data_IF_135768722186
#
_entry.id   IF_135768722186
#
_cell.length_a   1.000
_cell.length_b   1.000
_cell.length_c   1.000
_cell.angle_alpha   90.00
_cell.angle_beta   90.00
_cell.angle_gamma   90.00
#
_symmetry.space_group_name_H-M   'P 1'
#
loop_
_entity.id
_entity.type
_entity.pdbx_description
1 polymer ?
#
# COMPACT_ATOMS: atom_id res chain seq x y z
N UNK A 1 11.00 17.65 34.41
CA UNK A 1 11.38 17.04 32.33
C UNK A 1 11.00 16.06 31.85
N UNK A 2 9.67 16.27 31.48
CA UNK A 2 9.31 14.79 30.83
C UNK A 2 9.47 14.91 29.45
N UNK A 3 10.81 14.36 28.65
CA UNK A 3 11.11 14.21 27.42
C UNK A 3 10.10 13.80 26.82
N UNK A 4 9.63 14.32 26.14
CA UNK A 4 8.17 14.22 24.98
C UNK A 4 9.24 13.10 23.71
N UNK A 5 8.26 11.82 24.08
CA UNK A 5 8.69 10.17 23.40
C UNK A 5 8.00 11.07 21.86
N UNK A 6 8.90 11.67 20.99
CA UNK A 6 8.01 11.63 19.66
C UNK A 6 7.65 10.03 18.95
N UNK A 7 6.54 10.16 19.29
CA UNK A 7 5.74 8.85 19.05
C UNK A 7 6.19 9.25 17.07
N UNK A 8 6.96 8.32 16.67
CA UNK A 8 7.41 7.79 15.13
C UNK A 8 6.05 7.24 15.05
N UNK A 9 5.33 7.83 14.20
CA UNK A 9 4.10 7.31 14.09
C UNK A 9 4.39 6.04 13.12
N UNK A 10 3.65 4.57 13.80
CA UNK A 10 3.56 3.47 12.92
C UNK A 10 3.34 3.61 11.52
N UNK A 11 4.73 3.03 10.44
CA UNK A 11 4.55 3.46 9.53
C UNK A 11 4.10 1.83 8.51
N UNK A 12 2.82 1.13 8.93
CA UNK A 12 2.27 0.22 8.36
C UNK A 12 1.77 0.16 7.02
N UNK A 13 2.13 -0.60 6.16
CA UNK A 13 1.07 -1.04 5.19
C UNK A 13 0.04 -2.00 5.52
N UNK A 14 -0.86 -1.79 4.92
CA UNK A 14 -2.15 -3.00 5.11
C UNK A 14 -2.46 -3.64 3.93
N UNK A 15 -2.52 -4.59 3.89
CA UNK A 15 -3.10 -5.42 2.77
C UNK A 15 -4.46 -6.10 3.02
N UNK A 16 -5.38 -6.20 2.11
CA UNK A 16 -6.71 -7.06 2.03
C UNK A 16 -6.60 -7.70 0.72
N UNK A 17 -6.93 -8.68 0.57
CA UNK A 17 -7.08 -9.56 -0.93
C UNK A 17 -8.53 -10.14 -0.54
N UNK A 18 -9.40 -9.99 -1.24
CA UNK A 18 -10.61 -11.32 -1.43
C UNK A 18 -10.83 -11.39 -3.09
N UNK A 19 -11.01 -12.81 -2.75
CA UNK A 19 -11.51 -13.47 -3.99
C UNK A 19 -12.77 -13.04 -4.58
N UNK A 20 -12.31 -13.26 -6.32
CA UNK A 20 -13.73 -12.92 -6.71
C UNK A 20 -13.65 -13.71 -8.24
N UNK A 21 -14.91 -14.99 -8.68
CA UNK A 21 -14.90 -15.65 -9.42
C UNK A 21 -15.04 -15.11 -10.85
N UNK A 22 -14.76 -13.54 -10.98
CA UNK A 22 -14.61 -12.79 -12.26
C UNK A 22 -13.28 -12.42 -12.44
N UNK A 23 -13.00 -12.81 -13.69
CA UNK A 23 -11.89 -12.35 -14.14
C UNK A 23 -10.97 -11.03 -13.99
N UNK A 24 -9.89 -11.13 -13.46
CA UNK A 24 -9.02 -9.31 -13.32
C UNK A 24 -9.29 -9.39 -12.14
N UNK A 25 -7.92 -8.36 -11.61
CA UNK A 25 -7.77 -8.07 -10.53
C UNK A 25 -8.17 -6.61 -10.22
N UNK A 26 -8.72 -6.09 -9.36
CA UNK A 26 -8.59 -4.14 -8.64
C UNK A 26 -7.76 -3.93 -7.81
N UNK A 27 -7.10 -3.26 -7.69
CA UNK A 27 -6.27 -2.90 -6.80
C UNK A 27 -6.72 -1.14 -6.23
N UNK A 28 -7.43 -1.49 -5.15
CA UNK A 28 -7.61 0.49 -4.01
C UNK A 28 -6.11 0.71 -3.80
N UNK A 29 -5.85 1.85 -3.51
CA UNK A 29 -4.99 2.13 -2.88
C UNK A 29 -5.40 3.54 -1.96
N UNK A 30 -5.65 3.39 -0.51
CA UNK A 30 -5.38 4.34 0.14
C UNK A 30 -4.29 4.79 1.03
N UNK A 31 -4.19 6.12 1.19
CA UNK A 31 -3.43 6.73 2.17
C UNK A 31 -4.10 6.97 3.60
N UNK A 32 -3.73 6.68 4.55
CA UNK A 32 -4.28 7.20 6.22
C UNK A 32 -4.57 8.88 6.49
N UNK A 33 -5.72 9.20 6.10
CA UNK A 33 -5.65 10.69 6.36
C UNK A 33 -6.94 11.18 5.34
N UNK A 34 -7.33 10.31 4.24
CA UNK A 34 -8.04 11.12 3.75
C UNK A 34 -9.40 11.23 4.04
N UNK A 35 -10.28 12.31 4.78
CA UNK A 35 -11.44 11.93 4.74
C UNK A 35 -12.57 12.19 3.20
N UNK A 36 -13.48 11.61 3.00
CA UNK A 36 -14.32 11.94 1.54
C UNK A 36 -14.79 13.49 2.27
N UNK A 37 -14.27 14.42 2.18
CA UNK A 37 -14.31 15.78 2.23
C UNK A 37 -13.93 16.92 1.10
N UNK A 38 -15.19 17.32 0.51
CA UNK A 38 -15.57 18.46 -0.40
C UNK A 38 -14.18 19.27 -1.08
N UNK A 39 -13.84 18.45 -2.33
CA UNK A 39 -13.20 19.93 -2.81
C UNK A 39 -13.58 20.09 -3.97
N UNK A 40 -14.38 21.25 -4.49
CA UNK A 40 -14.57 21.90 -5.64
C UNK A 40 -13.02 21.81 -6.44
N UNK A 41 -12.77 21.78 -7.24
CA UNK A 41 -11.84 21.92 -8.73
C UNK A 41 -11.57 23.27 -8.75
N UNK A 42 -10.72 23.85 -8.63
CA UNK A 42 -9.97 24.07 -10.18
C UNK A 42 -8.39 24.42 -10.25
N UNK A 43 -7.89 24.39 -10.81
CA UNK A 43 -7.45 23.84 -12.57
C UNK A 43 -5.76 24.10 -12.92
N UNK A 44 -4.74 23.18 -11.71
CA UNK A 44 -3.54 23.09 -12.71
C UNK A 44 -2.93 22.02 -11.13
N UNK A 45 -2.52 20.82 -11.98
CA UNK A 45 -1.79 19.97 -11.69
C UNK A 45 -1.07 19.97 -10.31
N UNK A 46 -1.42 18.73 -9.62
CA UNK A 46 -0.51 17.98 -8.73
C UNK A 46 -0.54 16.91 -9.05
N UNK A 47 0.56 16.77 -10.49
CA UNK A 47 0.65 15.19 -11.03
C UNK A 47 1.94 13.98 -10.02
N UNK A 48 2.00 14.85 -9.02
CA UNK A 48 2.84 14.47 -7.82
C UNK A 48 2.41 13.24 -7.01
N UNK A 49 1.17 12.97 -6.73
CA UNK A 49 1.18 12.29 -5.31
C UNK A 49 -0.07 11.23 -6.30
N UNK A 50 -0.56 11.69 -7.10
CA UNK A 50 -0.71 10.42 -8.09
C UNK A 50 -0.12 9.65 -8.60
N UNK A 51 1.11 9.84 -9.56
CA UNK A 51 1.81 8.89 -10.12
C UNK A 51 2.62 7.71 -8.84
N UNK A 52 2.77 8.34 -7.60
CA UNK A 52 2.97 7.59 -6.67
C UNK A 52 1.71 5.88 -6.70
N UNK A 53 0.44 6.74 -6.18
CA UNK A 53 -0.27 5.80 -5.99
C UNK A 53 -0.35 4.66 -7.17
N UNK A 54 -0.59 5.09 -8.24
CA UNK A 54 -0.52 4.47 -9.79
C UNK A 54 0.73 3.27 -9.88
N UNK A 55 1.60 3.92 -9.65
CA UNK A 55 2.59 2.72 -9.17
C UNK A 55 3.20 1.70 -8.10
N UNK A 56 2.20 2.43 -7.09
CA UNK A 56 2.01 1.66 -6.07
C UNK A 56 1.06 0.17 -6.44
N UNK A 57 -0.06 1.03 -7.01
CA UNK A 57 -1.53 0.31 -7.66
C UNK A 57 -0.58 -1.17 -8.70
N UNK A 58 -0.25 -0.56 -9.81
CA UNK A 58 0.60 -1.81 -10.53
C UNK A 58 1.54 -2.69 -9.69
N UNK A 59 2.48 -2.05 -9.25
CA UNK A 59 2.77 -3.32 -8.70
C UNK A 59 2.03 -4.56 -7.44
N UNK A 60 1.41 -3.59 -6.67
CA UNK A 60 0.46 -4.60 -6.24
C UNK A 60 -0.15 -5.35 -6.92
N UNK A 61 -0.71 -5.05 -8.12
CA UNK A 61 -1.70 -5.91 -8.97
C UNK A 61 -0.70 -6.99 -9.66
N UNK A 62 0.64 -6.56 -10.41
CA UNK A 62 1.64 -7.95 -10.53
C UNK A 62 1.97 -8.77 -9.93
N UNK A 63 2.25 -8.34 -8.08
CA UNK A 63 2.13 -9.29 -7.06
C UNK A 63 1.15 -10.03 -6.46
N UNK A 64 -0.40 -9.55 -6.90
CA UNK A 64 -1.15 -10.64 -6.87
C UNK A 64 -1.31 -11.67 -7.87
N UNK A 65 -1.19 -10.86 -8.81
CA UNK A 65 -0.90 -11.62 -10.11
C UNK A 65 -0.42 -13.16 -9.96
N UNK A 66 1.06 -12.90 -9.64
CA UNK A 66 2.12 -13.74 -9.56
C UNK A 66 2.04 -14.80 -8.26
N UNK A 67 1.43 -13.93 -7.31
CA UNK A 67 0.88 -15.28 -6.28
C UNK A 67 0.02 -15.92 -6.21
N UNK A 68 -0.79 -15.44 -7.19
CA UNK A 68 -2.04 -16.50 -7.65
C UNK A 68 -1.66 -17.38 -8.63
N UNK A 69 -0.60 -17.03 -9.50
CA UNK A 69 0.01 -18.33 -10.91
C UNK A 69 0.97 -19.06 -10.17
N UNK A 70 1.51 -18.53 -8.99
CA UNK A 70 2.35 -19.46 -8.27
C UNK A 70 1.39 -20.71 -7.41
N UNK A 71 0.41 -20.39 -6.84
CA UNK A 71 -0.64 -21.00 -5.94
C UNK A 71 -1.33 -22.39 -7.42
N UNK A 72 -1.00 -21.72 -8.42
CA UNK A 72 -1.98 -22.87 -9.46
C UNK A 72 -3.71 -21.93 -9.70
N UNK A 73 -3.91 -21.11 -9.45
CA UNK A 73 -5.18 -20.07 -9.43
C UNK A 73 -4.98 -18.88 -10.31
N UNK A 74 -4.30 -18.97 -11.37
CA UNK A 74 -4.20 -18.10 -12.04
C UNK A 74 -5.83 -17.47 -12.75
N UNK A 75 -6.30 -18.19 -13.09
CA UNK A 75 -8.19 -18.06 -13.42
C UNK A 75 -9.05 -17.18 -12.58
N UNK A 76 -8.31 -17.09 -11.41
CA UNK A 76 -9.04 -16.11 -9.99
C UNK A 76 -8.94 -14.57 -10.31
N UNK A 77 -10.01 -14.07 -10.18
CA UNK A 77 -9.96 -12.47 -10.16
C UNK A 77 -9.67 -12.03 -8.73
N UNK A 78 -9.64 -10.79 -8.30
CA UNK A 78 -9.97 -10.73 -6.92
C UNK A 78 -9.91 -8.75 -6.87
N UNK A 79 -10.03 -8.67 -5.78
CA UNK A 79 -9.77 -7.32 -5.22
C UNK A 79 -8.77 -6.96 -3.98
N UNK A 80 -7.84 -5.77 -4.30
CA UNK A 80 -6.52 -5.66 -3.58
C UNK A 80 -6.63 -4.59 -2.80
N UNK A 81 -7.39 -4.27 -1.38
CA UNK A 81 -7.49 -3.31 -1.07
C UNK A 81 -5.95 -2.58 -0.27
N UNK A 82 -5.54 -1.77 -0.65
CA UNK A 82 -4.29 -1.26 0.12
C UNK A 82 -3.74 0.21 1.05
N UNK A 83 -3.65 -0.10 2.18
CA UNK A 83 -3.99 1.70 2.76
C UNK A 83 -2.21 1.52 2.97
N UNK A 84 -1.72 2.49 2.89
CA UNK A 84 -0.55 3.12 3.17
C UNK A 84 -0.31 4.44 3.98
N UNK A 85 1.03 4.46 4.79
CA UNK A 85 0.97 5.38 5.69
C UNK A 85 1.12 6.71 4.53
N UNK A 86 0.75 8.04 5.62
CA UNK A 86 0.87 9.03 4.70
C UNK A 86 2.79 9.23 4.44
N UNK A 87 3.08 10.31 3.05
CA UNK A 87 4.17 10.93 2.96
C UNK A 87 4.00 11.97 4.04
N UNK A 88 5.17 12.26 4.57
CA UNK A 88 5.43 13.12 5.89
C UNK A 88 5.55 13.98 5.15
N UNK A 89 4.39 15.11 5.12
CA UNK A 89 4.76 16.30 4.32
C UNK A 89 5.97 17.38 4.86
N UNK A 90 6.90 17.45 3.75
CA UNK A 90 8.15 18.02 3.71
C UNK A 90 8.20 19.05 4.95
N UNK A 91 8.21 18.46 6.13
CA UNK A 91 8.37 19.07 7.66
C UNK A 91 10.04 19.04 8.10
N UNK A 92 11.39 19.35 7.79
CA UNK A 92 12.42 19.53 8.30
C UNK A 92 13.41 18.71 9.17
N UNK A 93 12.49 17.32 8.71
CA UNK A 93 13.82 15.87 9.37
C UNK A 93 14.73 15.91 7.77
N UNK A 94 16.22 16.02 8.38
CA UNK A 94 16.70 15.88 7.13
C UNK A 94 16.69 14.71 6.46
N UNK A 95 17.08 15.04 4.89
CA UNK A 95 16.85 14.32 3.52
C UNK A 95 17.47 12.94 3.73
N UNK A 96 16.35 11.86 4.32
CA UNK A 96 16.70 10.43 3.83
C UNK A 96 16.49 10.51 2.83
N UNK A 97 17.30 10.16 1.29
CA UNK A 97 17.18 9.75 -0.06
C UNK A 97 15.98 9.08 -0.09
N UNK A 98 15.01 10.67 -1.30
CA UNK A 98 13.52 9.81 -1.05
C UNK A 98 13.02 8.75 -1.58
N UNK A 99 13.85 8.15 -2.57
CA UNK A 99 14.17 7.16 -3.62
C UNK A 99 13.97 6.07 -2.50
N UNK A 100 14.66 5.56 -1.23
CA UNK A 100 15.15 4.81 -0.09
C UNK A 100 13.66 4.21 0.28
N UNK A 101 13.15 5.61 0.83
CA UNK A 101 12.14 5.91 1.69
C UNK A 101 10.75 4.29 0.53
N UNK A 102 10.63 5.04 -0.45
CA UNK A 102 9.65 4.50 -1.79
C UNK A 102 10.17 3.15 -1.83
N UNK A 103 11.51 2.64 -2.03
CA UNK A 103 11.42 1.22 -2.04
C UNK A 103 11.02 0.81 -0.88
N UNK A 104 11.35 0.82 0.51
CA UNK A 104 10.27 0.07 1.43
C UNK A 104 8.96 0.14 1.23
N UNK A 105 8.61 1.32 0.79
CA UNK A 105 7.22 1.08 1.27
C UNK A 105 6.95 0.45 0.38
N UNK A 106 7.30 0.27 -1.01
CA UNK A 106 6.79 -0.58 -2.25
C UNK A 106 6.90 -2.16 -1.50
N UNK A 107 8.59 -2.58 -1.06
CA UNK A 107 9.12 -3.80 -0.96
C UNK A 107 7.71 -4.12 0.20
N UNK A 108 7.23 -3.30 1.26
CA UNK A 108 6.39 -3.21 2.30
C UNK A 108 5.25 -4.13 1.73
N UNK A 109 4.76 -3.17 0.76
CA UNK A 109 3.43 -3.37 0.26
C UNK A 109 3.31 -4.40 -0.29
N UNK A 110 4.52 -5.07 -1.55
CA UNK A 110 4.96 -6.12 -2.39
C UNK A 110 4.10 -7.09 -1.16
N UNK A 111 5.64 -7.10 0.09
CA UNK A 111 5.12 -8.21 1.38
C UNK A 111 3.71 -8.53 1.42
N UNK A 112 3.02 -7.50 1.96
CA UNK A 112 1.17 -7.18 2.78
C UNK A 112 0.55 -7.78 1.57
N UNK A 113 0.50 -7.62 0.12
CA UNK A 113 -0.19 -8.64 -0.72
C UNK A 113 0.16 -9.66 -0.94
N UNK A 114 1.30 -10.19 -0.83
CA UNK A 114 1.79 -12.06 -1.40
C UNK A 114 1.25 -12.44 -0.01
N UNK A 115 1.57 -11.78 1.07
CA UNK A 115 0.64 -12.37 2.74
C UNK A 115 -0.55 -12.09 2.10
N UNK A 116 -1.53 -11.69 2.06
CA UNK A 116 -3.12 -11.19 2.13
C UNK A 116 -3.42 -12.37 1.26
N UNK A 117 -3.17 -12.61 -0.24
CA UNK A 117 -3.29 -13.32 -1.33
C UNK A 117 -2.96 -14.85 -0.64
N UNK A 118 -1.89 -15.52 -0.21
CA UNK A 118 -1.93 -16.64 0.73
C UNK A 118 -3.03 -17.05 1.71
N UNK A 119 -3.28 -15.62 2.84
CA UNK A 119 -3.85 -15.81 4.06
C UNK A 119 -5.63 -16.37 2.77
N UNK A 120 -5.71 -15.09 2.48
CA UNK A 120 -7.30 -15.60 1.74
C UNK A 120 -7.15 -17.09 1.14
N UNK A 121 -6.12 -17.62 0.35
CA UNK A 121 -6.27 -19.05 -0.64
C UNK A 121 -6.25 -20.01 0.71
N UNK A 122 -6.16 -19.30 2.33
CA UNK A 122 -5.73 -20.56 3.29
C UNK A 122 -7.40 -20.20 3.91
N UNK A 123 -8.58 -19.86 3.14
CA UNK A 123 -9.52 -19.64 4.31
C UNK A 123 -9.59 -18.02 5.36
N UNK A 124 -8.60 -17.25 5.04
CA UNK A 124 -8.18 -16.05 6.00
C UNK A 124 -8.49 -14.95 5.55
N UNK A 125 -9.84 -14.11 5.85
CA UNK A 125 -10.43 -12.99 5.39
C UNK A 125 -9.89 -11.27 5.96
N UNK A 126 -8.95 -12.11 7.14
CA UNK A 126 -8.55 -10.54 8.15
C UNK A 126 -7.46 -9.77 6.64
N UNK A 127 -7.22 -8.39 7.03
CA UNK A 127 -6.38 -8.01 6.43
C UNK A 127 -5.02 -7.90 7.07
N UNK A 128 -3.75 -8.13 6.43
CA UNK A 128 -2.62 -8.88 6.40
C UNK A 128 -2.03 -6.98 6.90
N UNK A 129 -1.03 -6.70 8.03
CA UNK A 129 -0.13 -5.75 8.21
C UNK A 129 0.96 -5.71 8.19
N UNK A 130 1.89 -5.23 7.52
CA UNK A 130 3.99 -5.17 7.52
C UNK A 130 3.97 -3.72 7.67
N UNK A 131 5.05 -3.33 8.68
CA UNK A 131 5.87 -2.60 8.86
C UNK A 131 6.88 -2.26 8.48
N UNK A 132 6.45 -0.63 7.47
CA UNK A 132 7.82 -0.34 6.54
C UNK A 132 9.54 0.19 7.54
N UNK A 133 10.30 -1.11 7.15
CA UNK A 133 11.81 -0.49 7.50
C UNK A 133 12.45 -0.04 6.83
N UNK A 134 12.64 1.03 6.61
CA UNK A 134 14.10 1.45 6.06
C UNK A 134 15.31 0.87 6.10
N UNK A 135 15.37 0.59 4.93
CA UNK A 135 16.86 -0.29 4.63
C UNK A 135 18.63 0.42 5.23
N UNK A 136 18.52 0.10 6.11
CA UNK A 136 20.31 0.41 6.64
C UNK A 136 21.09 0.70 6.11
#
# INVERSE_FOLDING_TARGET
MTRHRRRGGDRTVHARFSVREAPGITVTVSHDGTAPGAADEPPWGTAGDTADGTGLAGAALHTAQRALAEAGRAYLGGRVELRTPRPAARGTCRPTAPGTRRRAVRRAADRAVALAVAACLRGDAAGVRVHVRPSS
#
